data_IF_074628026443
#
_entry.id   IF_074628026443
#
_cell.length_a   1.000
_cell.length_b   1.000
_cell.length_c   1.000
_cell.angle_alpha   90.00
_cell.angle_beta   90.00
_cell.angle_gamma   90.00
#
_symmetry.space_group_name_H-M   'P 1'
#
loop_
_entity.id
_entity.type
_entity.pdbx_description
1 polymer ?
#
# COMPACT_ATOMS: atom_id res chain seq x y z
N UNK A 1 0.77 21.90 -27.05
CA UNK A 1 2.08 22.03 -27.96
C UNK A 1 3.21 22.79 -27.17
N UNK A 2 3.93 21.32 -26.51
CA UNK A 2 4.98 21.92 -25.36
C UNK A 2 6.19 20.86 -26.36
N UNK A 3 6.93 21.57 -26.89
CA UNK A 3 8.25 21.20 -27.92
C UNK A 3 9.37 21.56 -26.58
N UNK A 4 9.12 20.70 -25.61
CA UNK A 4 10.60 20.33 -25.05
C UNK A 4 11.61 19.34 -26.07
N UNK A 5 12.68 19.20 -26.02
CA UNK A 5 13.64 18.54 -26.81
C UNK A 5 13.46 17.12 -25.95
N UNK A 6 13.62 15.78 -26.59
CA UNK A 6 13.76 14.21 -25.89
C UNK A 6 14.77 14.14 -26.67
N UNK A 7 15.37 13.30 -25.73
CA UNK A 7 16.65 12.36 -26.07
C UNK A 7 16.44 11.01 -25.96
N UNK A 8 17.18 10.05 -26.26
CA UNK A 8 17.19 8.83 -25.81
C UNK A 8 18.74 8.67 -25.12
N UNK A 9 18.36 7.88 -23.88
CA UNK A 9 19.75 7.44 -23.09
C UNK A 9 21.33 8.11 -24.35
N UNK A 10 21.26 6.65 -25.30
CA UNK A 10 22.07 6.86 -26.02
C UNK A 10 22.43 8.36 -27.09
N UNK A 11 21.86 9.16 -27.06
CA UNK A 11 21.74 10.77 -27.92
C UNK A 11 22.64 11.60 -26.14
N UNK A 12 21.98 10.87 -24.79
CA UNK A 12 22.44 11.71 -23.84
C UNK A 12 23.83 11.35 -23.56
N UNK A 13 24.06 10.32 -23.80
CA UNK A 13 25.79 9.64 -23.46
C UNK A 13 26.58 10.11 -24.83
N UNK A 14 26.39 10.46 -25.94
CA UNK A 14 26.83 11.39 -26.63
C UNK A 14 27.27 12.31 -26.58
N UNK A 15 26.34 13.11 -26.29
CA UNK A 15 26.43 14.40 -26.06
C UNK A 15 27.18 14.92 -24.32
N UNK A 16 27.90 13.65 -23.69
CA UNK A 16 28.33 13.76 -22.16
C UNK A 16 27.62 14.35 -21.26
N UNK A 17 26.11 14.31 -21.81
CA UNK A 17 25.46 14.68 -20.34
C UNK A 17 25.37 13.71 -19.07
N UNK A 18 25.54 14.21 -17.67
CA UNK A 18 25.70 13.50 -16.59
C UNK A 18 24.34 13.43 -16.46
N UNK A 19 24.44 12.14 -15.09
CA UNK A 19 22.92 11.93 -14.27
C UNK A 19 22.66 13.24 -13.12
N UNK A 20 23.82 13.69 -13.24
CA UNK A 20 23.32 15.21 -12.62
C UNK A 20 22.75 16.02 -12.90
N UNK A 21 23.49 16.45 -14.62
CA UNK A 21 22.35 17.44 -15.36
C UNK A 21 20.99 16.77 -15.57
N UNK A 22 20.50 15.90 -15.97
CA UNK A 22 19.76 15.18 -15.89
C UNK A 22 18.62 15.72 -14.44
N UNK A 23 19.34 15.30 -13.36
CA UNK A 23 18.26 15.65 -12.22
C UNK A 23 17.95 17.11 -12.40
N UNK A 24 18.82 17.83 -12.98
CA UNK A 24 18.45 19.73 -12.81
C UNK A 24 17.54 19.90 -14.05
N UNK A 25 17.48 18.91 -14.59
CA UNK A 25 16.47 19.09 -15.91
C UNK A 25 14.77 18.69 -15.22
N UNK A 26 14.20 19.10 -13.65
CA UNK A 26 12.93 18.28 -13.37
C UNK A 26 12.62 16.95 -13.47
N UNK A 27 13.81 15.90 -13.51
CA UNK A 27 13.84 14.38 -13.78
C UNK A 27 13.47 14.01 -12.65
N UNK A 28 13.28 12.90 -12.62
CA UNK A 28 13.05 11.89 -11.57
C UNK A 28 13.86 10.89 -11.32
N UNK A 29 14.64 10.99 -9.43
CA UNK A 29 15.74 10.48 -9.44
C UNK A 29 15.63 9.07 -9.94
N UNK A 30 14.57 8.27 -10.20
CA UNK A 30 14.96 6.52 -10.85
C UNK A 30 15.16 6.96 -12.43
N UNK A 31 14.87 7.98 -13.14
CA UNK A 31 15.02 8.23 -14.48
C UNK A 31 16.55 8.68 -14.22
N UNK A 32 17.20 9.72 -13.50
CA UNK A 32 18.39 9.59 -13.49
C UNK A 32 20.07 8.82 -12.92
N UNK A 33 19.12 7.59 -12.03
CA UNK A 33 19.74 6.53 -11.85
C UNK A 33 20.07 5.78 -12.72
N UNK A 34 18.67 5.22 -13.35
CA UNK A 34 18.23 4.46 -14.60
C UNK A 34 19.54 4.86 -15.56
N UNK A 35 19.79 6.23 -15.81
CA UNK A 35 20.63 6.57 -16.80
C UNK A 35 21.96 6.93 -16.42
N UNK A 36 22.33 6.73 -15.06
CA UNK A 36 23.73 6.67 -14.32
C UNK A 36 24.38 5.17 -14.77
N UNK A 37 22.98 3.75 -14.55
CA UNK A 37 23.14 2.68 -14.85
C UNK A 37 23.99 2.61 -16.57
N UNK A 38 23.13 2.91 -17.37
CA UNK A 38 23.54 3.86 -18.78
C UNK A 38 24.93 3.77 -19.42
N UNK A 39 25.16 4.84 -18.35
CA UNK A 39 26.43 5.36 -18.58
C UNK A 39 27.27 4.50 -18.10
N UNK A 40 27.58 3.85 -17.06
CA UNK A 40 28.67 2.98 -16.21
C UNK A 40 28.59 1.14 -17.48
N UNK A 41 26.91 1.10 -17.90
CA UNK A 41 26.92 -0.12 -18.42
C UNK A 41 25.85 -0.15 -19.75
N UNK A 42 26.69 0.44 -21.01
CA UNK A 42 25.85 0.82 -21.67
C UNK A 42 25.48 -0.49 -22.67
N UNK A 43 26.12 -1.81 -22.88
CA UNK A 43 26.19 -2.82 -23.61
C UNK A 43 25.19 -4.03 -22.49
N UNK A 44 24.93 -3.22 -21.49
CA UNK A 44 23.90 -4.32 -20.42
C UNK A 44 22.47 -4.08 -20.15
N UNK A 45 22.73 -2.59 -19.98
CA UNK A 45 21.17 -1.69 -20.50
C UNK A 45 20.50 -1.90 -21.88
N UNK A 46 19.74 -2.41 -21.66
CA UNK A 46 18.89 -2.60 -22.93
C UNK A 46 17.70 -1.35 -22.75
N UNK A 47 18.78 -0.14 -22.66
CA UNK A 47 17.35 1.24 -22.52
C UNK A 47 18.39 2.34 -23.62
N UNK A 48 18.36 1.53 -24.95
CA UNK A 48 19.63 2.67 -25.00
C UNK A 48 18.19 3.34 -25.89
N UNK A 49 17.08 2.80 -26.01
CA UNK A 49 15.99 3.79 -26.83
C UNK A 49 15.08 4.37 -25.52
N UNK A 50 15.34 4.33 -24.40
CA UNK A 50 14.75 5.00 -23.38
C UNK A 50 14.73 6.85 -23.71
N UNK A 51 13.39 6.60 -23.18
CA UNK A 51 13.24 8.47 -23.72
C UNK A 51 13.11 9.35 -22.52
N UNK A 52 14.29 10.44 -22.42
CA UNK A 52 14.43 11.60 -21.43
C UNK A 52 13.58 12.79 -21.84
N UNK A 53 12.52 13.63 -21.54
CA UNK A 53 12.63 14.56 -21.80
C UNK A 53 13.44 16.03 -20.57
N UNK A 54 13.90 17.40 -21.70
CA UNK A 54 14.32 18.38 -20.46
C UNK A 54 13.56 18.99 -20.34
N UNK A 55 13.13 18.75 -19.25
CA UNK A 55 12.15 19.54 -18.25
C UNK A 55 12.54 20.85 -17.40
N UNK A 56 13.50 21.27 -18.17
CA UNK A 56 13.67 23.08 -17.44
C UNK A 56 12.38 23.70 -16.79
N UNK A 57 12.86 23.58 -15.67
CA UNK A 57 11.97 24.97 -14.51
C UNK A 57 11.36 25.79 -15.61
N UNK A 58 9.76 26.11 -15.61
CA UNK A 58 8.74 25.06 -14.07
C UNK A 58 8.13 24.39 -14.81
N UNK A 59 8.57 23.43 -15.85
CA UNK A 59 7.45 22.55 -15.83
C UNK A 59 8.95 21.08 -15.48
N UNK A 60 7.68 20.27 -15.15
CA UNK A 60 8.07 18.72 -14.39
C UNK A 60 7.10 17.67 -15.26
N UNK A 61 7.62 16.18 -14.78
CA UNK A 61 6.81 15.05 -15.42
C UNK A 61 7.46 14.17 -15.84
N UNK A 62 7.09 13.32 -16.86
CA UNK A 62 7.21 12.12 -17.58
C UNK A 62 7.51 12.82 -19.25
N UNK A 63 6.72 14.18 -19.29
CA UNK A 63 6.88 14.07 -20.98
C UNK A 63 7.06 15.78 -20.53
N UNK A 64 7.21 16.15 -19.14
CA UNK A 64 7.16 17.93 -18.87
C UNK A 64 6.12 18.11 -18.79
N UNK A 65 5.05 17.61 -18.67
CA UNK A 65 3.68 17.92 -18.87
C UNK A 65 2.98 18.89 -17.66
N UNK A 66 3.98 18.98 -16.44
CA UNK A 66 3.17 19.75 -15.56
C UNK A 66 4.44 20.42 -15.17
N UNK A 67 3.55 22.59 -14.97
CA UNK A 67 4.29 23.10 -14.60
C UNK A 67 3.39 24.01 -13.47
N UNK A 68 3.88 24.35 -12.48
CA UNK A 68 3.18 25.54 -11.47
C UNK A 68 2.51 26.92 -11.77
N UNK A 69 1.09 26.53 -12.09
CA UNK A 69 0.52 28.29 -12.14
C UNK A 69 0.84 29.04 -11.20
N UNK A 70 2.23 29.51 -11.03
CA UNK A 70 2.76 30.79 -9.89
C UNK A 70 2.20 31.90 -10.16
N UNK A 71 1.41 32.04 -11.03
CA UNK A 71 -0.25 33.77 -10.76
C UNK A 71 -1.34 33.25 -10.00
N UNK A 72 -1.39 32.40 -9.42
CA UNK A 72 -2.59 32.05 -8.74
C UNK A 72 -1.83 31.84 -7.05
N UNK A 73 -2.51 32.24 -6.70
CA UNK A 73 -2.48 32.88 -4.59
C UNK A 73 -2.22 31.06 -4.75
N UNK A 74 -1.07 30.78 -4.18
CA UNK A 74 -0.23 29.32 -4.02
C UNK A 74 -1.42 28.70 -3.09
N UNK A 75 -1.73 28.75 -1.89
CA UNK A 75 -2.88 28.89 -0.65
C UNK A 75 -4.20 28.47 -1.75
N UNK A 76 -4.75 29.26 -2.62
CA UNK A 76 -6.15 28.73 -3.79
C UNK A 76 -5.85 27.54 -4.85
N UNK A 77 -4.47 27.45 -4.74
CA UNK A 77 -4.52 26.21 -5.71
C UNK A 77 -4.19 25.08 -4.66
N UNK A 78 -3.26 25.05 -3.56
CA UNK A 78 -3.70 24.26 -2.61
C UNK A 78 -4.92 23.73 -1.98
N UNK A 79 -6.05 24.86 -1.64
CA UNK A 79 -7.04 24.98 -1.16
C UNK A 79 -7.96 23.82 -2.55
N UNK A 80 -7.63 24.06 -3.57
CA UNK A 80 -8.38 23.55 -4.48
C UNK A 80 -8.38 22.05 -4.82
N UNK A 81 -6.52 21.90 -4.51
CA UNK A 81 -6.51 20.46 -5.14
C UNK A 81 -6.99 19.24 -3.41
N UNK A 82 -6.88 20.33 -2.01
CA UNK A 82 -7.29 19.43 -0.79
C UNK A 82 -8.60 19.14 -1.13
N UNK A 83 -9.39 20.58 -1.50
CA UNK A 83 -11.19 19.96 -2.01
C UNK A 83 -11.44 18.93 -2.54
N UNK A 84 -10.72 18.96 -3.80
CA UNK A 84 -10.50 17.48 -4.99
C UNK A 84 -10.10 16.57 -4.03
N UNK A 85 -9.19 16.15 -3.30
CA UNK A 85 -8.85 15.05 -2.70
C UNK A 85 -9.75 14.70 -1.32
N UNK A 86 -10.08 15.84 -0.80
CA UNK A 86 -11.29 15.34 0.17
C UNK A 86 -12.89 15.55 -0.34
N UNK A 87 -12.67 15.75 -1.29
CA UNK A 87 -14.92 15.85 -1.04
C UNK A 87 -15.14 15.21 -2.49
N UNK A 88 -15.40 13.90 -2.22
CA UNK A 88 -16.00 12.99 -3.08
C UNK A 88 -15.74 11.71 -2.12
N UNK A 89 -17.04 11.42 -1.54
CA UNK A 89 -18.00 10.49 -1.40
C UNK A 89 -18.05 8.82 -2.03
N UNK A 90 -16.66 8.18 -2.36
CA UNK A 90 -16.44 7.16 -2.83
C UNK A 90 -15.34 6.17 -2.03
N UNK A 91 -15.68 5.45 -1.38
CA UNK A 91 -14.91 3.74 -1.63
C UNK A 91 -13.11 4.01 -2.18
N UNK A 92 -12.46 4.56 -1.43
CA UNK A 92 -11.09 4.79 -2.17
C UNK A 92 -10.93 3.97 -2.70
N UNK A 93 -10.09 3.65 -4.46
CA UNK A 93 -9.10 3.00 -4.46
C UNK A 93 -8.24 3.14 -3.76
N UNK A 94 -7.66 2.27 -3.02
CA UNK A 94 -6.40 1.91 -2.48
C UNK A 94 -5.15 2.27 -3.18
N UNK A 95 -4.19 2.80 -2.75
CA UNK A 95 -2.85 2.92 -3.70
C UNK A 95 -2.79 1.59 -3.84
N UNK A 96 -2.46 0.79 -4.98
CA UNK A 96 -1.49 -0.20 -4.74
C UNK A 96 0.17 -0.16 -5.04
N UNK A 97 0.66 -0.82 -4.72
CA UNK A 97 1.95 -1.58 -4.70
C UNK A 97 2.15 -1.93 -6.13
N UNK A 98 2.62 -2.14 -6.96
CA UNK A 98 2.70 -2.56 -7.94
C UNK A 98 4.09 -3.19 -8.55
N UNK A 99 4.73 -3.01 -7.87
CA UNK A 99 6.51 -3.39 -8.13
C UNK A 99 6.78 -4.88 -7.48
N UNK A 100 5.74 -5.10 -7.05
CA UNK A 100 5.74 -6.32 -6.12
C UNK A 100 4.53 -7.19 -6.97
N UNK A 101 4.84 -8.29 -7.63
CA UNK A 101 3.60 -9.15 -8.08
C UNK A 101 3.35 -10.18 -7.28
N UNK A 102 2.13 -9.48 -6.30
CA UNK A 102 1.38 -10.59 -5.64
C UNK A 102 0.05 -10.55 -6.06
N UNK A 103 -0.28 -12.41 -5.86
CA UNK A 103 -1.97 -13.06 -5.71
C UNK A 103 -2.42 -12.16 -4.80
N UNK A 104 -3.14 -11.52 -4.66
CA UNK A 104 -4.13 -11.37 -3.23
C UNK A 104 -4.96 -12.24 -3.46
N UNK A 105 -5.81 -13.24 -4.52
CA UNK A 105 -6.56 -13.72 -4.83
C UNK A 105 -8.06 -13.41 -5.02
N UNK A 106 -8.89 -13.87 -4.71
CA UNK A 106 -10.87 -13.14 -5.26
C UNK A 106 -11.11 -12.11 -4.41
N UNK A 107 -10.12 -10.65 -4.74
CA UNK A 107 -10.49 -9.35 -4.21
C UNK A 107 -10.15 -8.57 -5.30
N UNK A 108 -10.77 -7.50 -5.06
CA UNK A 108 -10.65 -6.22 -5.80
C UNK A 108 -8.98 -5.45 -4.46
N UNK A 109 -9.10 -6.18 -3.66
CA UNK A 109 -7.89 -5.90 -2.80
C UNK A 109 -6.64 -5.83 -3.52
N UNK A 110 -5.83 -4.79 -3.48
CA UNK A 110 -4.40 -4.87 -3.94
C UNK A 110 -3.52 -4.80 -2.86
N UNK A 111 -2.54 -5.26 -3.30
CA UNK A 111 -0.68 -5.19 -1.98
C UNK A 111 -1.23 -3.61 -1.66
N UNK A 112 -0.94 -3.21 -0.86
CA UNK A 112 -0.09 -1.82 -0.17
C UNK A 112 1.39 -2.54 0.65
N UNK A 113 2.18 -0.95 0.49
CA UNK A 113 3.38 -1.56 0.86
C UNK A 113 3.78 -1.60 2.07
N UNK A 114 2.95 -1.36 3.00
CA UNK A 114 3.27 -1.22 4.53
C UNK A 114 2.89 -3.10 4.67
N UNK A 115 2.68 -4.13 3.67
CA UNK A 115 1.99 -5.27 3.68
C UNK A 115 3.47 -5.98 3.30
N UNK A 116 4.21 -5.32 3.26
CA UNK A 116 5.66 -6.28 2.52
C UNK A 116 6.38 -5.94 3.52
N UNK A 117 6.98 -7.82 4.01
CA UNK A 117 7.77 -7.82 5.29
C UNK A 117 6.97 -7.39 6.09
N UNK A 118 5.86 -7.44 6.93
CA UNK A 118 5.29 -7.26 7.82
C UNK A 118 4.97 -8.43 8.95
N UNK A 119 5.45 -9.44 8.58
CA UNK A 119 5.36 -10.66 9.30
C UNK A 119 4.02 -12.12 8.66
N UNK A 120 3.18 -11.14 8.16
CA UNK A 120 1.59 -11.72 7.55
C UNK A 120 2.09 -12.35 5.63
N UNK A 121 1.56 -13.21 5.52
CA UNK A 121 1.16 -13.44 3.80
C UNK A 121 0.07 -12.84 3.80
N UNK A 122 0.08 -12.51 2.80
CA UNK A 122 -0.91 -11.67 2.24
C UNK A 122 -0.87 -12.30 0.70
N UNK A 123 0.63 -12.45 0.05
CA UNK A 123 0.24 -12.79 -1.47
C UNK A 123 0.07 -14.65 -1.49
N UNK A 124 -1.11 -14.58 -2.04
CA UNK A 124 -1.14 -16.54 -2.30
C UNK A 124 -0.30 -16.92 -3.12
N UNK A 125 0.53 -16.40 -3.78
CA UNK A 125 1.46 -17.05 -5.21
C UNK A 125 3.05 -16.98 -3.90
N UNK A 126 2.85 -18.04 -3.22
CA UNK A 126 4.23 -18.02 -2.46
C UNK A 126 4.30 -17.59 -1.36
N UNK A 127 4.03 -16.58 -1.01
CA UNK A 127 4.13 -15.82 0.14
C UNK A 127 5.25 -14.28 -0.70
N UNK A 128 5.07 -13.65 -1.48
CA UNK A 128 5.99 -13.24 -2.25
C UNK A 128 6.38 -11.64 -1.25
N UNK A 129 5.71 -11.49 -0.76
CA UNK A 129 5.59 -10.00 0.22
C UNK A 129 6.62 -9.91 1.35
N UNK A 130 6.33 -11.42 1.56
CA UNK A 130 7.60 -11.59 3.06
C UNK A 130 8.52 -12.81 2.59
N UNK A 131 9.09 -12.17 1.57
CA UNK A 131 10.16 -13.16 0.49
C UNK A 131 11.45 -12.05 0.78
N UNK A 132 12.43 -13.31 0.82
CA UNK A 132 14.30 -12.18 1.44
C UNK A 132 13.75 -10.74 2.14
N UNK A 133 13.26 -11.06 3.27
CA UNK A 133 12.72 -9.83 4.13
C UNK A 133 13.91 -9.50 5.29
N UNK A 134 14.54 -10.70 5.30
CA UNK A 134 15.74 -10.89 6.26
C UNK A 134 17.21 -9.82 5.96
N UNK A 135 17.04 -9.42 4.37
CA UNK A 135 18.09 -8.34 3.92
C UNK A 135 17.51 -7.33 3.85
N UNK A 136 16.72 -6.85 4.56
CA UNK A 136 15.86 -5.51 4.66
C UNK A 136 16.17 -5.60 6.48
N UNK A 137 16.47 -6.54 7.37
CA UNK A 137 16.46 -6.37 8.78
C UNK A 137 18.01 -6.61 9.32
N UNK A 138 18.96 -7.54 8.25
CA UNK A 138 20.31 -7.65 8.66
C UNK A 138 21.26 -6.06 8.92
N UNK A 139 20.70 -5.06 8.52
CA UNK A 139 21.62 -3.93 8.94
C UNK A 139 21.77 -3.68 10.24
N UNK A 140 23.16 -3.77 10.14
CA UNK A 140 23.50 -3.01 11.52
C UNK A 140 23.87 -1.83 11.32
N UNK A 141 23.43 -1.04 11.89
CA UNK A 141 23.60 0.23 12.43
C UNK A 141 25.05 1.04 13.09
N UNK A 142 25.30 2.00 12.73
CA UNK A 142 26.32 2.98 13.18
C UNK A 142 26.05 3.31 14.96
N UNK A 143 27.33 3.13 15.83
CA UNK A 143 26.97 3.64 16.83
C UNK A 143 26.56 4.63 17.49
N UNK A 144 26.54 5.57 16.58
CA UNK A 144 25.30 7.16 15.82
C UNK A 144 24.30 6.97 15.97
N UNK A 145 23.71 5.88 15.52
CA UNK A 145 22.29 5.59 14.99
C UNK A 145 21.74 4.62 15.72
N UNK A 146 20.37 4.59 15.75
CA UNK A 146 18.95 3.78 16.53
C UNK A 146 18.66 3.10 15.08
N UNK A 147 18.57 1.86 15.40
CA UNK A 147 17.47 0.78 14.85
C UNK A 147 16.00 0.45 14.77
N UNK A 148 15.44 0.68 14.05
CA UNK A 148 14.34 0.53 13.98
C UNK A 148 13.93 -0.87 14.15
N UNK A 149 12.39 -1.45 14.48
CA UNK A 149 12.39 -2.81 14.45
C UNK A 149 12.23 -3.62 12.99
N UNK A 150 12.15 -2.85 11.67
CA UNK A 150 12.08 -2.82 10.61
C UNK A 150 13.58 -2.71 9.69
N UNK A 151 14.40 -2.44 10.91
CA UNK A 151 15.51 -2.36 10.13
C UNK A 151 16.22 -1.33 9.75
N UNK A 152 15.54 -0.57 9.48
CA UNK A 152 15.82 0.73 9.49
C UNK A 152 17.25 1.64 10.09
N UNK A 153 18.41 2.10 9.60
CA UNK A 153 18.61 2.94 10.80
C UNK A 153 18.68 4.53 10.77
N UNK A 154 18.13 5.30 12.20
CA UNK A 154 18.18 6.91 12.00
C UNK A 154 18.94 7.24 12.67
N UNK A 155 19.29 8.06 12.50
CA UNK A 155 20.70 9.05 13.53
C UNK A 155 19.96 9.27 15.21
N UNK A 156 21.05 9.31 16.02
CA UNK A 156 20.17 8.98 17.52
C UNK A 156 19.36 10.70 18.05
N UNK A 157 20.16 11.51 17.34
CA UNK A 157 19.81 13.12 17.47
C UNK A 157 18.15 12.89 16.76
N UNK A 158 17.30 12.36 15.76
CA UNK A 158 16.20 12.61 15.41
C UNK A 158 15.36 11.52 16.96
N UNK A 159 15.86 10.87 17.91
CA UNK A 159 14.94 10.00 19.08
C UNK A 159 14.58 11.34 20.21
N UNK A 160 15.20 12.45 20.17
CA UNK A 160 15.28 13.64 20.96
C UNK A 160 14.52 14.31 20.96
N UNK A 161 13.39 14.83 19.34
CA UNK A 161 12.60 15.76 19.25
C UNK A 161 11.17 15.66 20.46
N UNK A 162 11.15 16.63 21.65
CA UNK A 162 10.31 16.37 22.25
C UNK A 162 8.72 15.83 21.59
N UNK A 163 8.56 16.16 20.29
CA UNK A 163 7.18 15.95 19.46
C UNK A 163 6.45 14.88 19.42
N UNK A 164 6.80 14.16 19.65
CA UNK A 164 6.61 12.50 19.56
C UNK A 164 6.39 12.32 17.87
N UNK A 165 7.38 13.08 16.89
CA UNK A 165 7.32 12.42 15.52
C UNK A 165 8.12 11.18 15.63
N UNK A 166 7.61 9.83 15.39
CA UNK A 166 8.67 9.00 15.36
C UNK A 166 9.06 8.91 13.80
N UNK A 167 10.67 9.37 13.50
CA UNK A 167 10.87 8.92 12.06
C UNK A 167 10.84 7.21 11.77
N UNK A 168 11.06 6.86 13.02
CA UNK A 168 11.04 5.38 12.26
C UNK A 168 9.50 4.90 11.80
N UNK A 169 9.80 4.76 10.25
CA UNK A 169 8.47 3.73 9.61
C UNK A 169 8.00 3.50 10.29
N UNK A 170 8.26 2.24 10.81
CA UNK A 170 7.58 1.00 11.75
C UNK A 170 6.59 2.27 13.16
N UNK A 171 7.13 3.55 13.62
CA UNK A 171 7.15 4.03 14.79
C UNK A 171 7.50 3.10 16.43
N UNK A 172 8.75 2.61 15.77
CA UNK A 172 9.15 1.62 16.95
C UNK A 172 9.68 2.58 18.14
N UNK A 173 9.85 3.75 18.02
CA UNK A 173 10.11 4.96 19.14
C UNK A 173 9.31 5.21 19.79
N UNK A 174 8.27 4.97 19.61
CA UNK A 174 6.93 5.46 20.17
C UNK A 174 6.18 4.49 21.04
N UNK A 175 5.90 4.95 21.82
CA UNK A 175 5.77 3.77 23.45
C UNK A 175 4.26 3.64 23.39
N UNK A 176 3.25 4.20 22.73
CA UNK A 176 2.29 4.67 22.34
C UNK A 176 2.09 4.76 20.32
N UNK A 177 1.62 4.29 20.15
CA UNK A 177 0.40 4.27 18.75
C UNK A 177 -0.84 5.29 18.47
N UNK A 178 -0.15 6.37 18.71
CA UNK A 178 -1.00 7.26 18.33
C UNK A 178 -1.95 7.19 17.00
N UNK A 179 -3.28 6.83 16.53
CA UNK A 179 -4.03 6.78 15.88
C UNK A 179 -3.97 7.90 14.92
N UNK A 180 -4.10 7.96 13.62
CA UNK A 180 -3.86 8.99 12.64
C UNK A 180 -5.39 9.81 12.79
N UNK A 181 -4.92 10.76 13.84
CA UNK A 181 -5.87 11.96 14.37
C UNK A 181 -6.96 12.83 13.29
N UNK A 182 -8.31 12.88 13.08
CA UNK A 182 -8.74 13.05 12.22
C UNK A 182 -8.46 14.58 11.77
N UNK A 183 -7.54 15.43 12.76
CA UNK A 183 -7.10 16.37 12.36
C UNK A 183 -6.08 16.87 11.35
N UNK A 184 -5.75 15.72 10.91
CA UNK A 184 -4.92 15.80 9.75
C UNK A 184 -5.65 15.12 8.47
N UNK A 185 -6.44 14.69 8.58
CA UNK A 185 -7.36 14.18 7.52
C UNK A 185 -7.90 16.18 6.75
N UNK A 186 -7.11 15.97 5.66
CA UNK A 186 -7.23 17.70 4.90
C UNK A 186 -5.65 17.78 4.61
N UNK A 187 -4.98 17.20 5.74
CA UNK A 187 -3.14 17.98 5.66
C UNK A 187 -2.90 17.19 4.06
N UNK A 188 -1.75 18.09 3.21
CA UNK A 188 -1.00 17.69 2.35
C UNK A 188 0.04 16.67 2.68
N UNK A 189 -0.11 16.08 4.07
CA UNK A 189 1.14 15.57 4.49
C UNK A 189 0.61 14.19 4.71
N UNK A 190 1.20 13.30 4.17
CA UNK A 190 1.17 11.62 4.11
C UNK A 190 1.48 11.59 5.46
N UNK A 191 1.42 12.08 6.74
CA UNK A 191 1.59 11.82 7.74
C UNK A 191 1.23 9.88 8.59
N UNK A 192 0.08 9.92 7.73
CA UNK A 192 -0.41 8.91 8.38
C UNK A 192 0.08 7.57 7.35
N UNK A 193 -0.17 8.14 5.64
CA UNK A 193 0.43 6.95 5.03
C UNK A 193 1.26 6.25 5.34
N UNK A 194 2.65 7.47 5.29
CA UNK A 194 3.96 7.10 5.51
C UNK A 194 4.01 5.86 6.57
N UNK A 195 3.85 5.94 7.53
CA UNK A 195 3.37 4.53 8.99
C UNK A 195 3.09 3.36 8.48
N UNK A 196 4.03 2.61 8.98
CA UNK A 196 3.45 1.31 9.04
C UNK A 196 3.30 0.76 10.55
N UNK A 197 2.33 -0.68 10.66
CA UNK A 197 1.92 -0.35 12.20
C UNK A 197 2.72 -1.68 12.65
N UNK A 198 3.20 -1.87 14.30
CA UNK A 198 4.38 -2.64 14.64
C UNK A 198 3.33 -3.57 14.42
N UNK A 199 4.49 -4.85 14.26
CA UNK A 199 4.21 -6.31 13.49
C UNK A 199 3.89 -6.64 14.98
N UNK A 200 4.58 -6.79 16.06
CA UNK A 200 4.30 -7.58 17.57
C UNK A 200 2.80 -6.72 18.03
N UNK A 201 1.74 -6.28 17.89
CA UNK A 201 0.32 -5.77 18.37
C UNK A 201 -0.40 -6.58 17.39
N UNK A 202 -0.63 -7.69 16.27
CA UNK A 202 -1.24 -8.39 15.64
C UNK A 202 -2.48 -7.49 15.16
N UNK A 203 -1.97 -6.13 14.50
CA UNK A 203 -2.88 -5.64 13.78
C UNK A 203 -2.96 -5.12 12.46
N UNK A 204 -4.45 -5.30 12.04
CA UNK A 204 -4.20 -5.19 10.37
C UNK A 204 -4.17 -3.70 9.54
N UNK A 205 -3.46 -3.74 8.85
CA UNK A 205 -3.03 -2.11 8.55
C UNK A 205 -3.92 -2.02 7.43
N UNK A 206 -4.67 -0.80 7.39
CA UNK A 206 -6.13 -0.71 6.57
C UNK A 206 -5.37 -0.11 5.68
N UNK A 207 -4.32 0.53 4.93
CA UNK A 207 -3.61 1.37 3.55
C UNK A 207 -4.37 3.04 3.94
N UNK A 208 -4.79 3.26 4.80
CA UNK A 208 -4.72 5.32 5.59
C UNK A 208 -3.63 4.98 6.66
N UNK A 209 -2.93 4.07 7.09
CA UNK A 209 -2.29 3.97 8.30
C UNK A 209 -3.00 4.43 9.54
N UNK A 210 -4.15 3.68 10.06
CA UNK A 210 -4.91 3.32 10.88
C UNK A 210 -4.24 1.56 10.86
N UNK A 211 -4.39 1.44 12.84
CA UNK A 211 -4.00 0.19 12.67
C UNK A 211 -5.41 0.07 13.54
N UNK A 212 -5.63 -0.92 13.12
CA UNK A 212 -6.73 -1.26 14.11
C UNK A 212 -6.36 -3.10 14.23
N UNK A 213 -7.92 -3.82 15.21
CA UNK A 213 -7.83 -5.52 15.23
C UNK A 213 -8.48 -5.86 14.32
N UNK A 214 -7.83 -7.04 14.09
CA UNK A 214 -8.68 -7.90 12.75
C UNK A 214 -10.03 -7.61 12.26
N UNK A 215 -10.33 -7.15 11.22
CA UNK A 215 -11.71 -6.92 10.83
C UNK A 215 -11.95 -5.97 11.08
N UNK A 216 -11.60 -4.63 11.90
CA UNK A 216 -11.93 -3.86 12.66
C UNK A 216 -12.09 -2.72 11.76
N UNK A 217 -13.43 -1.93 11.74
CA UNK A 217 -13.99 -0.45 11.02
C UNK A 217 -12.45 0.27 10.78
N UNK A 218 -12.17 0.40 9.35
CA UNK A 218 -11.16 1.34 9.04
C UNK A 218 -11.72 2.83 8.64
N UNK A 219 -11.45 4.13 8.15
CA UNK A 219 -11.98 4.93 7.66
C UNK A 219 -11.89 4.75 6.22
N UNK A 220 -11.08 4.24 5.23
CA UNK A 220 -10.86 4.29 4.29
C UNK A 220 -11.95 3.07 3.59
N UNK A 221 -12.50 2.12 3.99
CA UNK A 221 -13.02 1.15 3.90
C UNK A 221 -12.56 -0.17 3.23
N UNK A 222 -11.00 -0.13 3.50
CA UNK A 222 -10.75 -1.40 2.96
C UNK A 222 -11.13 -2.60 3.45
N UNK A 223 -10.96 -2.92 4.98
CA UNK A 223 -11.63 -3.61 5.38
C UNK A 223 -13.10 -4.37 4.94
N UNK A 224 -13.78 -3.61 4.41
CA UNK A 224 -15.26 -3.91 3.68
C UNK A 224 -14.65 -5.11 2.91
N UNK A 225 -13.12 -4.59 1.80
CA UNK A 225 -12.79 -5.15 0.44
C UNK A 225 -12.06 -6.71 0.85
N UNK A 226 -11.82 -6.60 2.36
CA UNK A 226 -11.16 -8.19 2.95
C UNK A 226 -12.51 -8.55 3.22
N UNK A 227 -13.62 -8.37 3.74
CA UNK A 227 -14.75 -9.22 3.94
C UNK A 227 -15.41 -9.28 3.28
N UNK A 228 -15.44 -8.52 2.04
CA UNK A 228 -15.52 -9.34 0.68
C UNK A 228 -15.13 -10.18 -0.28
N UNK A 229 -13.60 -10.04 -0.08
CA UNK A 229 -12.97 -11.33 -0.61
C UNK A 229 -12.76 -12.74 0.21
N UNK A 230 -12.97 -12.75 1.31
CA UNK A 230 -13.53 -14.24 2.35
C UNK A 230 -15.09 -14.47 2.59
N UNK A 231 -16.10 -13.71 2.32
CA UNK A 231 -17.09 -13.95 1.41
C UNK A 231 -17.51 -14.17 0.16
N UNK A 232 -16.92 -14.47 -0.33
CA UNK A 232 -17.12 -15.30 -1.98
C UNK A 232 -18.02 -16.27 -1.59
N UNK A 233 -19.32 -16.17 -2.61
CA UNK A 233 -19.52 -17.52 -2.58
C UNK A 233 -18.74 -18.58 -3.13
N UNK A 234 -17.96 -18.42 -4.53
CA UNK A 234 -17.09 -19.25 -4.56
C UNK A 234 -18.58 -20.82 -5.97
N UNK A 235 -18.60 -21.85 -5.44
CA UNK A 235 -18.85 -23.07 -5.67
C UNK A 235 -20.14 -23.35 -4.58
N UNK A 236 -20.03 -22.25 -3.43
CA UNK A 236 -21.18 -23.12 -2.89
C UNK A 236 -22.68 -22.34 -3.17
N UNK A 237 -23.73 -23.35 -2.84
CA UNK A 237 -25.39 -23.16 -2.68
C UNK A 237 -25.18 -21.97 -1.79
N UNK A 238 -26.29 -21.07 -1.95
CA UNK A 238 -26.36 -19.42 -1.25
C UNK A 238 -26.96 -19.81 -0.12
N UNK A 239 -27.87 -21.20 0.64
CA UNK A 239 -27.45 -21.85 2.23
C UNK A 239 -26.89 -21.92 2.89
N UNK A 240 -25.89 -23.00 1.83
CA UNK A 240 -24.15 -23.22 2.39
C UNK A 240 -23.14 -22.01 2.29
N UNK A 241 -23.41 -20.85 1.99
CA UNK A 241 -22.40 -19.97 1.85
C UNK A 241 -23.22 -18.69 3.14
N UNK A 242 -24.50 -18.98 3.17
CA UNK A 242 -25.10 -18.14 4.09
C UNK A 242 -24.42 -18.73 5.64
N UNK A 243 -24.50 -20.12 5.47
CA UNK A 243 -24.30 -20.73 6.89
C UNK A 243 -22.41 -20.21 7.07
N UNK A 244 -21.97 -20.51 5.83
CA UNK A 244 -20.40 -20.55 6.04
C UNK A 244 -20.22 -18.76 6.43
N UNK A 245 -20.61 -17.68 6.02
CA UNK A 245 -20.70 -16.46 6.35
C UNK A 245 -21.24 -16.08 7.53
N UNK A 246 -22.35 -16.59 8.31
CA UNK A 246 -22.82 -16.20 9.30
C UNK A 246 -22.56 -17.28 11.04
N UNK A 247 -21.79 -18.26 10.36
CA UNK A 247 -20.90 -18.96 11.31
C UNK A 247 -19.79 -18.90 11.99
N UNK A 248 -19.08 -17.87 10.66
CA UNK A 248 -18.04 -17.51 10.77
C UNK A 248 -17.71 -16.26 11.71
N UNK A 249 -19.28 -15.56 12.04
CA UNK A 249 -19.04 -14.04 12.57
C UNK A 249 -18.77 -12.95 11.83
N UNK A 250 -18.15 -13.04 10.89
CA UNK A 250 -17.19 -11.98 10.18
C UNK A 250 -18.41 -10.82 9.84
N UNK A 251 -19.54 -11.33 9.29
CA UNK A 251 -20.38 -10.10 8.40
C UNK A 251 -21.49 -9.62 9.74
N UNK A 252 -21.03 -9.76 11.34
CA UNK A 252 -21.84 -9.09 12.11
C UNK A 252 -21.37 -7.35 11.99
N UNK A 253 -20.13 -7.65 11.02
CA UNK A 253 -20.15 -6.08 10.33
C UNK A 253 -21.37 -5.54 8.95
N UNK A 254 -21.64 -6.46 8.38
CA UNK A 254 -22.10 -6.20 7.09
C UNK A 254 -23.90 -6.58 6.72
N UNK A 255 -24.19 -7.42 7.11
CA UNK A 255 -25.58 -7.98 7.42
C UNK A 255 -26.06 -9.10 8.55
N UNK A 256 -26.34 -8.32 9.53
CA UNK A 256 -26.85 -8.62 10.35
C UNK A 256 -28.33 -9.49 10.49
N UNK A 257 -29.28 -9.14 9.42
CA UNK A 257 -30.70 -9.28 9.45
C UNK A 257 -30.55 -10.67 8.39
N UNK A 258 -29.94 -10.90 7.35
CA UNK A 258 -30.26 -12.31 6.97
C UNK A 258 -29.65 -13.51 7.71
N UNK A 259 -27.93 -12.96 8.76
CA UNK A 259 -27.77 -14.42 9.50
C UNK A 259 -28.82 -14.71 10.89
N UNK A 260 -29.40 -13.11 11.19
CA UNK A 260 -30.98 -13.67 12.05
C UNK A 260 -31.73 -14.28 11.97
N UNK A 261 -32.03 -14.27 10.65
CA UNK A 261 -33.26 -14.93 10.03
C UNK A 261 -32.53 -16.73 9.51
N UNK A 262 -31.02 -16.60 9.37
CA UNK A 262 -30.74 -18.02 8.96
C UNK A 262 -30.78 -18.71 10.16
N UNK A 263 -30.10 -18.05 11.42
CA UNK A 263 -30.11 -18.63 12.91
C UNK A 263 -31.10 -18.88 13.50
N UNK A 264 -32.37 -19.13 13.00
CA UNK A 264 -33.14 -19.92 13.90
C UNK A 264 -33.55 -20.92 13.78
N UNK A 265 -33.15 -21.59 14.87
CA UNK A 265 -33.00 -22.76 15.32
C UNK A 265 -33.95 -23.85 14.73
N UNK A 266 -35.03 -23.77 14.44
CA UNK A 266 -36.15 -24.28 13.74
C UNK A 266 -35.68 -24.47 12.07
N UNK A 267 -34.76 -24.11 11.78
CA UNK A 267 -34.37 -23.89 9.63
C UNK A 267 -33.13 -24.85 9.81
N UNK A 268 -32.21 -24.21 10.95
CA UNK A 268 -30.35 -24.53 10.79
C UNK A 268 -30.43 -25.59 10.51
N UNK A 269 -30.80 -27.16 10.81
CA UNK A 269 -30.66 -28.16 10.27
C UNK A 269 -30.95 -28.47 9.07
N UNK A 270 -32.17 -28.09 8.50
CA UNK A 270 -32.95 -27.93 7.34
C UNK A 270 -31.82 -27.54 6.15
N UNK A 271 -31.68 -26.03 6.41
CA UNK A 271 -30.60 -25.33 5.59
C UNK A 271 -29.40 -25.82 5.44
N UNK A 272 -28.62 -26.51 6.68
CA UNK A 272 -27.22 -27.43 6.19
C UNK A 272 -27.84 -28.79 5.54
N UNK A 273 -28.94 -29.49 5.67
CA UNK A 273 -28.87 -30.99 4.53
C UNK A 273 -28.01 -31.11 3.95
N UNK A 274 -27.63 -30.02 3.00
CA UNK A 274 -27.51 -30.12 1.55
C UNK A 274 -25.81 -29.52 1.45
N UNK A 275 -25.10 -29.37 3.22
CA UNK A 275 -23.79 -28.48 2.60
C UNK A 275 -22.97 -29.71 3.28
N UNK A 276 -21.81 -29.74 1.97
CA UNK A 276 -20.80 -30.84 2.80
C UNK A 276 -20.15 -30.33 3.80
N UNK A 277 -20.25 -31.42 5.02
CA UNK A 277 -19.52 -30.83 6.44
C UNK A 277 -17.87 -31.50 6.00
N UNK A 278 -16.97 -30.92 6.28
CA UNK A 278 -16.80 -29.41 6.76
C UNK A 278 -17.16 -28.69 5.89
N UNK A 279 -17.71 -27.19 5.98
CA UNK A 279 -18.03 -26.62 5.31
C UNK A 279 -16.62 -25.62 4.74
N UNK A 280 -15.83 -25.51 3.55
CA UNK A 280 -14.58 -24.40 3.92
C UNK A 280 -14.77 -23.50 3.78
N UNK A 281 -14.31 -22.51 4.95
CA UNK A 281 -14.04 -20.96 4.97
C UNK A 281 -12.56 -20.37 5.02
N UNK A 282 -12.17 -19.05 4.35
CA UNK A 282 -12.94 -18.79 3.19
C UNK A 282 -13.12 -19.86 2.02
N UNK A 283 -14.45 -19.96 1.09
CA UNK A 283 -14.10 -20.43 -0.79
C UNK A 283 -12.98 -20.84 -1.39
N UNK A 284 -12.49 -19.61 -1.41
CA UNK A 284 -11.07 -19.06 -1.37
C UNK A 284 -9.87 -19.39 -0.73
N UNK A 285 -8.64 -19.94 -1.49
CA UNK A 285 -7.20 -19.94 -0.49
C UNK A 285 -7.11 -18.53 0.20
N UNK A 286 -6.39 -18.52 1.44
CA UNK A 286 -6.33 -17.80 2.54
C UNK A 286 -4.50 -17.69 2.60
N UNK A 287 -3.69 -18.45 2.09
CA UNK A 287 -2.83 -18.50 2.24
C UNK A 287 -2.12 -19.58 1.41
N UNK A 288 -0.46 -19.53 0.85
CA UNK A 288 -0.10 -20.05 -0.08
C UNK A 288 -0.64 -21.00 -1.22
N UNK A 289 -2.38 -19.84 -1.86
CA UNK A 289 -2.86 -20.57 -2.60
C UNK A 289 -3.75 -22.02 -2.52
N UNK A 290 -3.18 -22.47 -1.39
CA UNK A 290 -3.71 -23.67 -0.70
C UNK A 290 -4.91 -23.95 0.29
N UNK A 291 -4.50 -22.96 1.48
CA UNK A 291 -4.91 -23.32 3.12
C UNK A 291 -6.28 -22.51 2.85
N UNK A 292 -6.69 -23.02 3.85
CA UNK A 292 -8.53 -22.21 4.35
C UNK A 292 -8.46 -22.92 5.36
N UNK A 293 -9.59 -22.22 6.27
CA UNK A 293 -9.73 -22.23 7.63
C UNK A 293 -11.42 -23.40 7.45
N UNK A 294 -11.14 -23.87 8.66
CA UNK A 294 -12.09 -25.57 8.84
C UNK A 294 -13.20 -25.30 9.57
#
# INVERSE_FOLDING_TARGET
NVHHPNFTFDELYRLNVTSHEVLLWSSSIDLAERYQDYIEQPMKANRVNELLFNCTSPWFGSYCQYSFEMDSNYSETMLSVQSKVYIVDAIFHSTCYVLLKCDRGAGSMCLDWREICDGHIDCLNDGVDESQCFELEINECSENEYRSHNGLCIPKTFLKDEYNEAECLDKSVLLYSVPCPDTYLGLNMFICEEYACRSDEGRFLYGDGECVEDFGECQNGRHLLLIESLTVQGNLSDNCWLAMVCLSKIVDHVNEISCKQFLNLSQILSNLENCKYPIPFPTTPVLLGHVRFL
#
